data_IF_940115306919
#
_entry.id   IF_940115306919
#
_cell.length_a   1.000
_cell.length_b   1.000
_cell.length_c   1.000
_cell.angle_alpha   90.00
_cell.angle_beta   90.00
_cell.angle_gamma   90.00
#
_symmetry.space_group_name_H-M   'P 1'
#
loop_
_entity.id
_entity.type
_entity.pdbx_description
1 polymer ?
#
# COMPACT_ATOMS: atom_id res chain seq x y z
N UNK A 1 6.74 -26.61 27.62
CA UNK A 1 7.25 -26.58 25.71
C UNK A 1 6.68 -24.99 25.29
N UNK A 2 7.46 -24.10 25.22
CA UNK A 2 6.91 -22.47 24.76
C UNK A 2 6.23 -23.11 23.25
N UNK A 3 5.13 -22.53 23.29
CA UNK A 3 3.75 -22.85 22.20
C UNK A 3 4.35 -21.59 21.62
N UNK A 4 4.23 -21.87 20.12
CA UNK A 4 4.94 -20.96 19.07
C UNK A 4 3.49 -19.89 19.27
N UNK A 5 3.74 -18.77 19.05
CA UNK A 5 3.14 -17.53 18.60
C UNK A 5 1.36 -17.89 17.86
N UNK A 6 1.30 -18.70 16.81
CA UNK A 6 0.59 -19.35 16.13
C UNK A 6 -0.79 -19.94 16.70
N UNK A 7 -0.12 -20.63 17.40
CA UNK A 7 -0.97 -21.94 18.72
C UNK A 7 -2.05 -20.83 19.12
N UNK A 8 -1.12 -20.02 20.17
CA UNK A 8 -2.53 -18.68 20.69
C UNK A 8 -3.10 -18.43 20.02
N UNK A 9 -3.34 -17.97 18.85
CA UNK A 9 -3.73 -16.96 18.12
C UNK A 9 -5.30 -17.98 18.07
N UNK A 10 -4.70 -19.84 17.41
CA UNK A 10 -5.53 -20.45 17.58
C UNK A 10 -6.79 -21.04 18.16
N UNK A 11 -6.59 -20.76 19.66
CA UNK A 11 -6.97 -21.24 20.88
C UNK A 11 -8.24 -19.98 21.10
N UNK A 12 -7.68 -18.72 21.00
CA UNK A 12 -8.48 -17.48 21.35
C UNK A 12 -9.42 -16.98 20.21
N UNK A 13 -9.67 -18.09 18.76
CA UNK A 13 -10.92 -18.16 17.97
C UNK A 13 -11.78 -19.05 18.40
N UNK A 14 -11.44 -20.02 19.38
CA UNK A 14 -12.60 -20.94 20.14
C UNK A 14 -13.96 -20.52 20.88
N UNK A 15 -13.31 -19.43 21.81
CA UNK A 15 -13.87 -18.87 22.72
C UNK A 15 -14.62 -17.43 22.46
N UNK A 16 -14.63 -17.23 21.21
CA UNK A 16 -15.37 -16.00 21.08
C UNK A 16 -17.13 -16.38 20.24
N UNK A 17 -17.71 -17.42 20.94
CA UNK A 17 -18.88 -17.18 20.31
C UNK A 17 -19.89 -16.06 20.88
N UNK A 18 -19.40 -15.00 20.30
CA UNK A 18 -19.93 -13.50 20.39
C UNK A 18 -21.00 -12.54 19.12
N UNK A 19 -21.74 -13.00 18.47
CA UNK A 19 -22.41 -12.61 17.33
C UNK A 19 -22.89 -11.30 17.52
N UNK A 20 -21.25 -10.75 17.67
CA UNK A 20 -21.61 -8.93 16.88
C UNK A 20 -20.33 -8.01 16.14
N UNK A 21 -21.36 -7.31 15.42
CA UNK A 21 -20.82 -6.47 13.87
C UNK A 21 -19.80 -7.29 13.12
N UNK A 22 -20.32 -7.86 11.99
CA UNK A 22 -18.84 -7.34 10.70
C UNK A 22 -18.87 -6.43 10.35
N UNK A 23 -18.33 -5.89 11.46
CA UNK A 23 -17.08 -4.67 10.86
C UNK A 23 -16.24 -5.42 10.18
N UNK A 24 -15.75 -4.50 9.36
CA UNK A 24 -14.69 -5.14 8.36
C UNK A 24 -13.35 -5.25 9.24
N UNK A 25 -13.10 -6.30 9.91
CA UNK A 25 -11.79 -6.32 10.90
C UNK A 25 -10.95 -6.81 9.71
N UNK A 26 -10.95 -7.22 8.53
CA UNK A 26 -9.86 -7.38 7.70
C UNK A 26 -9.01 -5.95 7.27
N UNK A 27 -9.73 -4.93 7.76
CA UNK A 27 -9.06 -3.35 6.56
C UNK A 27 -8.45 -2.59 7.48
N UNK A 28 -7.78 -3.48 9.01
CA UNK A 28 -6.57 -2.63 9.42
C UNK A 28 -5.75 -3.49 10.05
N UNK A 29 -4.58 -3.68 9.26
CA UNK A 29 -3.64 -3.87 10.16
C UNK A 29 -1.72 -4.01 9.01
N UNK A 30 -2.44 -3.66 8.01
CA UNK A 30 -0.99 -3.31 7.01
C UNK A 30 -0.58 -2.07 6.72
N UNK A 31 -1.74 -0.99 6.87
CA UNK A 31 -1.51 0.27 6.06
C UNK A 31 -0.77 1.18 7.16
N UNK A 32 -0.45 0.36 8.36
CA UNK A 32 0.30 0.98 9.34
C UNK A 32 1.81 0.20 9.24
N UNK A 33 2.11 -0.77 8.60
CA UNK A 33 3.63 -0.79 8.60
C UNK A 33 4.40 -0.74 8.01
N UNK A 34 5.50 -0.65 8.62
CA UNK A 34 6.28 0.01 7.66
C UNK A 34 7.23 -0.36 5.89
N UNK A 35 6.90 -1.28 5.69
CA UNK A 35 6.71 -1.84 4.49
C UNK A 35 5.53 -0.61 3.63
N UNK A 36 4.71 -1.19 3.85
CA UNK A 36 3.43 -0.13 3.41
C UNK A 36 4.16 1.25 3.24
N UNK A 37 4.15 1.58 4.23
CA UNK A 37 4.71 3.27 4.85
C UNK A 37 6.31 4.10 3.54
N UNK A 38 6.78 3.11 3.30
CA UNK A 38 8.08 2.88 2.64
C UNK A 38 7.72 2.83 0.92
N UNK A 39 7.14 1.87 0.95
CA UNK A 39 6.62 1.88 -0.70
C UNK A 39 5.69 2.86 -1.21
N UNK A 40 4.35 3.20 -0.07
CA UNK A 40 3.83 4.92 -0.33
C UNK A 40 4.90 5.65 -0.78
N UNK A 41 5.74 6.20 0.46
CA UNK A 41 6.64 7.16 0.24
C UNK A 41 7.44 6.87 -1.25
N UNK A 42 8.30 5.86 -1.59
CA UNK A 42 8.70 5.68 -2.67
C UNK A 42 8.23 5.94 -3.78
N UNK A 43 6.53 5.77 -3.70
CA UNK A 43 5.85 5.84 -5.35
C UNK A 43 5.96 7.88 -4.90
N UNK A 44 5.37 7.83 -4.05
CA UNK A 44 5.01 9.56 -3.91
C UNK A 44 6.39 10.38 -4.25
N UNK A 45 7.36 9.73 -4.27
CA UNK A 45 8.94 10.39 -4.33
C UNK A 45 9.20 10.30 -5.97
N UNK A 46 8.86 9.64 -6.45
CA UNK A 46 9.07 8.93 -7.89
C UNK A 46 7.93 9.53 -8.91
N UNK A 47 6.52 9.55 -7.90
CA UNK A 47 5.65 10.37 -9.37
C UNK A 47 6.11 12.12 -8.90
N UNK A 48 6.63 12.63 -7.87
CA UNK A 48 7.61 13.84 -8.06
C UNK A 48 8.63 14.06 -8.91
N UNK A 49 9.63 13.12 -8.98
CA UNK A 49 10.51 12.99 -10.33
C UNK A 49 10.32 13.03 -11.64
N UNK A 50 9.19 12.11 -11.41
CA UNK A 50 8.20 11.88 -12.91
C UNK A 50 8.13 13.76 -13.46
N UNK A 51 7.41 14.18 -12.13
CA UNK A 51 7.09 15.50 -12.55
C UNK A 51 8.07 16.71 -12.95
N UNK A 52 9.28 16.37 -12.20
CA UNK A 52 10.30 17.12 -11.80
C UNK A 52 10.54 16.85 -13.84
N UNK A 53 10.93 15.37 -13.98
CA UNK A 53 11.57 15.15 -15.32
C UNK A 53 10.83 16.39 -16.35
N UNK A 54 9.13 15.38 -16.24
CA UNK A 54 8.19 16.43 -17.42
C UNK A 54 8.74 18.06 -17.64
N UNK A 55 8.80 18.44 -16.40
CA UNK A 55 9.22 19.97 -16.69
C UNK A 55 10.48 20.47 -17.36
N UNK A 56 11.14 19.53 -17.34
CA UNK A 56 12.47 19.84 -18.27
C UNK A 56 12.69 18.91 -19.45
N UNK A 57 11.49 18.24 -19.64
CA UNK A 57 11.77 17.31 -21.10
C UNK A 57 11.39 18.27 -22.13
N UNK A 58 11.69 18.21 -23.08
CA UNK A 58 11.35 18.82 -24.29
C UNK A 58 10.84 17.58 -25.54
N UNK A 59 11.26 16.73 -25.57
CA UNK A 59 10.73 15.68 -26.48
C UNK A 59 9.78 15.10 -26.22
N UNK A 60 8.77 15.14 -27.26
CA UNK A 60 7.20 14.90 -27.15
C UNK A 60 7.44 13.14 -27.16
N UNK A 61 8.39 12.51 -27.55
CA UNK A 61 8.11 11.09 -27.12
C UNK A 61 8.26 10.61 -25.48
N UNK A 62 9.72 11.22 -25.11
CA UNK A 62 9.66 11.04 -23.92
C UNK A 62 9.13 11.73 -22.95
N UNK A 63 8.22 12.99 -23.13
CA UNK A 63 7.22 13.31 -22.43
C UNK A 63 6.23 12.36 -22.21
N UNK A 64 5.77 11.78 -23.20
CA UNK A 64 5.02 10.65 -23.57
C UNK A 64 4.95 9.11 -22.56
N UNK A 65 6.61 8.62 -22.33
CA UNK A 65 6.51 7.99 -21.31
C UNK A 65 6.77 8.52 -20.24
N UNK A 66 7.46 9.49 -19.63
CA UNK A 66 6.98 10.13 -18.54
C UNK A 66 5.69 10.15 -18.38
N UNK A 67 4.74 11.10 -18.90
CA UNK A 67 3.65 10.39 -18.35
C UNK A 67 2.92 9.66 -17.91
N UNK A 68 3.58 8.22 -18.57
CA UNK A 68 2.81 7.21 -18.93
C UNK A 68 3.05 6.54 -17.26
N UNK A 69 4.91 6.88 -17.23
CA UNK A 69 5.15 6.40 -16.28
C UNK A 69 4.38 7.38 -14.39
N UNK A 70 4.55 8.12 -14.46
CA UNK A 70 3.45 8.92 -13.61
C UNK A 70 2.46 8.24 -13.49
N UNK A 71 1.39 8.53 -14.43
CA UNK A 71 0.16 7.88 -14.37
C UNK A 71 0.17 6.24 -13.67
N UNK A 72 0.45 5.45 -14.20
CA UNK A 72 0.84 4.27 -13.50
C UNK A 72 1.16 3.98 -12.17
N UNK A 73 2.14 5.11 -11.58
CA UNK A 73 2.84 5.30 -10.14
C UNK A 73 1.56 5.69 -9.61
N UNK A 74 0.88 6.66 -10.14
CA UNK A 74 -0.54 7.08 -9.63
C UNK A 74 -1.82 6.12 -9.09
N UNK A 75 -1.85 5.29 -10.09
CA UNK A 75 -2.42 4.25 -10.11
C UNK A 75 -2.32 2.97 -9.02
N UNK A 76 -0.93 3.28 -8.64
CA UNK A 76 -0.38 2.19 -7.64
C UNK A 76 -0.70 2.98 -6.28
N UNK A 77 -0.92 3.92 -6.17
CA UNK A 77 -0.67 5.03 -5.12
C UNK A 77 -2.37 4.85 -4.71
N UNK A 78 -3.30 4.83 -5.47
CA UNK A 78 -4.27 4.94 -5.34
C UNK A 78 -4.88 2.98 -4.82
N UNK A 79 -4.51 2.32 -5.50
CA UNK A 79 -4.65 1.03 -5.24
C UNK A 79 -4.12 0.75 -3.95
N UNK A 80 -3.06 1.15 -3.21
CA UNK A 80 -2.24 1.53 -2.04
C UNK A 80 -3.22 1.96 -1.05
N UNK A 81 -4.15 2.78 -1.19
CA UNK A 81 -4.90 3.66 -0.35
C UNK A 81 -6.49 3.04 -0.17
N UNK A 82 -7.10 1.92 -0.99
CA UNK A 82 -8.22 0.93 -1.16
C UNK A 82 -8.24 -0.31 -0.11
#
# INVERSE_FOLDING_TARGET
MNLTGLDQIREMKSSASGFKSRQSVFFIEYSNQPFYNDLRNMIEVQIGSCEQLLATTKSIVQRNVIEREATILKLVLELLEY
#
